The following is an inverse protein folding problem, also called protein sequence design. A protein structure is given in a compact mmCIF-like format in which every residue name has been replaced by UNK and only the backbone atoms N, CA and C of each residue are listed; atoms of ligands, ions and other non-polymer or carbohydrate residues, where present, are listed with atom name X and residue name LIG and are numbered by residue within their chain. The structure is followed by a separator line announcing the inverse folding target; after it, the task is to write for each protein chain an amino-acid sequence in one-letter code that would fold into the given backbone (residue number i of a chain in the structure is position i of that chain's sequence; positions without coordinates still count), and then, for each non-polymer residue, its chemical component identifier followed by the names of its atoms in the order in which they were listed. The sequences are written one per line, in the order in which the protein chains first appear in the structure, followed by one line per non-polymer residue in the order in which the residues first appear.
data_IF_663423148400
#
_entry.id   IF_663423148400
#
_cell.length_a   1.000
_cell.length_b   1.000
_cell.length_c   1.000
_cell.angle_alpha   90.00
_cell.angle_beta   90.00
_cell.angle_gamma   90.00
#
_symmetry.space_group_name_H-M   'P 1'
#
loop_
_entity.id
_entity.type
_entity.pdbx_description
1 polymer ?
#
# COMPACT_ATOMS: atom_id res chain seq x y z
N UNK A 1 0.31 19.90 -2.40
CA UNK A 1 -0.03 18.30 -2.98
C UNK A 1 -1.36 18.49 -3.84
N UNK A 2 -1.43 17.44 -4.66
CA UNK A 2 -2.53 17.22 -5.75
C UNK A 2 -3.99 17.29 -4.67
N UNK A 3 -4.16 16.82 -3.40
CA UNK A 3 -5.37 16.78 -2.98
C UNK A 3 -5.55 18.34 -2.11
N UNK A 4 -4.55 19.28 -2.15
CA UNK A 4 -4.62 20.47 -1.65
C UNK A 4 -5.29 21.31 -2.72
N UNK A 5 -4.39 21.06 -3.72
CA UNK A 5 -5.48 21.68 -5.39
C UNK A 5 -6.92 21.70 -5.51
N UNK A 6 -6.77 20.29 -5.22
CA UNK A 6 -8.71 19.77 -5.22
C UNK A 6 -9.70 20.00 -4.06
N UNK A 7 -8.75 20.10 -2.87
CA UNK A 7 -9.60 20.96 -1.64
C UNK A 7 -9.77 22.67 -1.62
N UNK A 8 -8.62 23.42 -2.21
CA UNK A 8 -8.95 24.97 -2.52
C UNK A 8 -9.92 25.36 -3.85
N UNK A 9 -10.02 24.69 -4.62
CA UNK A 9 -10.77 24.78 -5.80
C UNK A 9 -9.60 24.99 -7.35
N UNK A 10 -8.47 25.17 -6.85
CA UNK A 10 -7.61 25.22 -7.72
C UNK A 10 -8.23 24.77 -9.25
N UNK A 11 -8.37 23.06 -8.65
CA UNK A 11 -8.63 22.17 -9.85
C UNK A 11 -9.98 21.77 -9.66
N UNK A 12 -10.66 20.98 -10.51
CA UNK A 12 -11.94 20.01 -10.90
C UNK A 12 -11.44 18.58 -10.27
N UNK A 13 -10.45 18.11 -11.08
CA UNK A 13 -9.79 17.07 -10.99
C UNK A 13 -8.51 16.58 -11.02
N UNK A 14 -8.09 15.26 -10.10
CA UNK A 14 -6.63 15.31 -9.96
C UNK A 14 -6.50 13.49 -10.85
N UNK A 15 -5.42 13.46 -11.04
CA UNK A 15 -5.20 12.12 -11.81
C UNK A 15 -3.76 11.32 -11.28
N UNK A 16 -3.87 10.28 -11.26
CA UNK A 16 -2.31 9.74 -10.58
C UNK A 16 -2.09 9.52 -8.95
N UNK A 17 -3.54 9.50 -8.62
CA UNK A 17 -3.51 9.35 -7.10
C UNK A 17 -3.58 7.95 -6.15
N UNK A 18 -3.11 8.09 -5.43
CA UNK A 18 -3.38 6.90 -4.51
C UNK A 18 -4.70 6.45 -4.06
N UNK A 19 -5.28 5.27 -4.38
CA UNK A 19 -6.67 4.74 -3.50
C UNK A 19 -7.23 4.91 -2.05
N UNK A 20 -5.59 4.66 -1.56
CA UNK A 20 -5.99 4.32 -0.07
C UNK A 20 -5.36 5.52 0.37
N UNK A 21 -5.27 7.31 -0.47
CA UNK A 21 -4.28 8.05 0.72
C UNK A 21 -5.68 9.11 0.19
N UNK A 22 -5.57 9.52 -1.03
CA UNK A 22 -6.24 11.00 -1.53
C UNK A 22 -7.62 10.86 -1.32
N UNK A 23 -8.23 10.17 -1.33
CA UNK A 23 -9.66 9.87 -1.14
C UNK A 23 -10.09 10.32 0.40
N UNK A 24 -8.93 9.73 1.51
CA UNK A 24 -9.39 9.53 2.69
C UNK A 24 -8.77 10.83 3.12
N UNK A 25 -7.37 11.38 2.76
CA UNK A 25 -7.30 13.34 3.05
C UNK A 25 -8.64 13.74 2.48
N UNK A 26 -9.32 14.16 1.67
CA UNK A 26 -10.27 14.97 1.21
C UNK A 26 -11.83 14.76 2.12
N UNK A 27 -11.79 13.10 2.08
CA UNK A 27 -13.17 12.88 3.22
C UNK A 27 -13.10 13.08 4.89
N UNK A 28 -11.55 13.21 5.32
CA UNK A 28 -11.21 13.60 6.84
C UNK A 28 -11.10 15.18 6.50
N UNK A 29 -10.65 16.15 5.66
CA UNK A 29 -11.12 17.35 5.44
C UNK A 29 -12.45 17.88 5.26
N UNK A 30 -13.18 16.86 5.35
CA UNK A 30 -14.93 17.06 5.72
C UNK A 30 -15.33 17.65 3.67
N UNK A 31 -14.75 16.95 2.88
CA UNK A 31 -15.11 17.27 1.36
C UNK A 31 -15.87 15.96 0.61
N UNK A 32 -16.83 16.02 0.20
CA UNK A 32 -17.36 14.88 -1.13
C UNK A 32 -16.43 14.45 -1.80
N UNK A 33 -15.60 13.68 -2.28
CA UNK A 33 -14.93 12.83 -3.15
C UNK A 33 -15.42 12.18 -4.21
N UNK A 34 -15.66 11.94 -5.01
CA UNK A 34 -15.84 10.65 -6.20
C UNK A 34 -14.88 10.51 -6.77
N UNK A 35 -14.30 8.77 -6.57
CA UNK A 35 -13.30 8.29 -7.55
C UNK A 35 -13.58 8.00 -8.98
N UNK A 36 -12.71 7.75 -9.68
CA UNK A 36 -13.17 7.27 -10.71
C UNK A 36 -11.75 5.97 -11.47
N UNK A 37 -12.48 4.43 -11.09
CA UNK A 37 -11.39 4.05 -11.40
C UNK A 37 -11.44 3.52 -12.88
N UNK A 38 -9.98 3.62 -13.16
CA UNK A 38 -9.74 3.58 -14.77
C UNK A 38 -10.34 2.22 -15.39
N UNK A 39 -9.83 1.41 -14.26
CA UNK A 39 -10.24 -0.33 -15.02
C UNK A 39 -11.48 -0.34 -15.71
N UNK A 40 -12.68 0.32 -14.53
CA UNK A 40 -13.83 0.38 -14.99
C UNK A 40 -14.28 0.77 -16.44
N UNK A 41 -13.32 1.25 -16.78
CA UNK A 41 -13.01 2.13 -18.46
C UNK A 41 -12.15 1.57 -19.33
N UNK A 42 -11.95 0.46 -18.96
CA UNK A 42 -11.33 -0.47 -20.00
C UNK A 42 -9.62 -0.52 -19.68
N UNK A 43 -9.12 0.89 -19.16
CA UNK A 43 -7.48 0.18 -18.32
C UNK A 43 -7.28 -0.94 -17.92
N UNK A 44 -6.11 -1.46 -18.71
CA UNK A 44 -5.94 -2.98 -17.90
C UNK A 44 -5.27 -2.80 -16.08
N UNK A 45 -5.56 -3.85 -15.48
CA UNK A 45 -4.72 -3.85 -14.56
C UNK A 45 -3.84 -3.69 -14.39
N UNK A 46 -2.92 -2.87 -13.59
CA UNK A 46 -1.21 -2.70 -13.35
C UNK A 46 -1.17 -2.91 -11.98
N UNK A 47 0.23 -3.08 -12.00
CA UNK A 47 0.87 -3.07 -10.51
C UNK A 47 1.66 -1.55 -9.76
N UNK A 48 0.90 -0.78 -9.15
CA UNK A 48 1.05 0.61 -8.85
C UNK A 48 2.42 0.33 -8.39
N UNK A 49 3.04 -0.37 -7.54
CA UNK A 49 4.22 -0.35 -6.76
C UNK A 49 5.10 -1.83 -7.03
N UNK A 50 6.37 -1.89 -7.51
CA UNK A 50 6.92 -3.15 -8.26
C UNK A 50 8.42 -2.90 -7.16
N UNK A 51 9.07 -4.05 -6.78
CA UNK A 51 10.30 -3.45 -6.81
C UNK A 51 11.66 -4.09 -7.87
N UNK A 52 12.21 -3.27 -8.07
CA UNK A 52 13.19 -3.40 -9.60
C UNK A 52 14.70 -3.53 -8.87
N UNK A 53 15.49 -4.46 -9.43
CA UNK A 53 17.05 -4.89 -9.11
C UNK A 53 17.46 -4.11 -10.54
N UNK A 54 19.17 -3.81 -10.95
CA UNK A 54 19.67 -3.85 -11.61
C UNK A 54 19.89 -5.06 -12.40
N UNK A 55 19.68 -5.10 -13.75
CA UNK A 55 19.94 -6.39 -14.48
C UNK A 55 21.76 -7.22 -13.98
N UNK A 56 22.25 -6.64 -14.11
CA UNK A 56 24.29 -6.52 -13.73
C UNK A 56 23.71 -7.69 -12.28
N UNK A 57 23.06 -7.42 -11.43
CA UNK A 57 22.95 -7.81 -10.07
C UNK A 57 21.54 -8.97 -10.10
N UNK A 58 20.88 -9.83 -10.96
CA UNK A 58 19.83 -10.87 -11.09
C UNK A 58 19.90 -11.59 -10.24
N UNK A 59 20.98 -11.80 -10.60
CA UNK A 59 21.89 -13.50 -9.42
C UNK A 59 22.54 -13.26 -7.95
N UNK A 60 22.10 -12.20 -7.57
CA UNK A 60 22.83 -11.53 -6.46
C UNK A 60 21.91 -11.91 -5.42
N UNK A 61 22.76 -13.60 -4.37
CA UNK A 61 21.97 -14.25 -3.67
C UNK A 61 21.16 -13.46 -2.79
N UNK A 62 21.72 -12.27 -2.28
CA UNK A 62 21.11 -11.18 -0.84
C UNK A 62 19.96 -10.84 -1.68
N UNK A 63 19.48 -10.99 -3.17
CA UNK A 63 18.30 -10.48 -3.61
C UNK A 63 16.93 -11.69 -2.59
N UNK A 64 17.33 -12.89 -3.20
CA UNK A 64 16.50 -14.05 -2.53
C UNK A 64 16.13 -14.06 -0.91
N UNK A 65 17.30 -13.68 -0.22
CA UNK A 65 17.04 -13.29 0.88
C UNK A 65 16.35 -12.38 1.70
N UNK A 66 16.44 -10.95 0.93
CA UNK A 66 15.64 -10.20 1.00
C UNK A 66 13.99 -9.97 0.54
N UNK A 67 13.69 -10.88 -0.05
CA UNK A 67 12.34 -11.23 -0.82
C UNK A 67 12.27 -12.17 0.41
N UNK A 68 12.38 -12.97 0.83
CA UNK A 68 12.49 -14.04 1.89
C UNK A 68 12.09 -12.79 2.86
N UNK A 69 12.72 -12.08 3.77
CA UNK A 69 12.55 -11.72 5.02
C UNK A 69 11.47 -10.60 4.91
N UNK A 70 10.95 -9.91 3.52
CA UNK A 70 9.96 -9.30 3.05
C UNK A 70 8.40 -10.11 3.15
N UNK A 71 8.87 -11.27 2.79
CA UNK A 71 7.72 -12.48 2.44
C UNK A 71 6.98 -12.42 4.22
N UNK A 72 7.85 -12.74 5.30
CA UNK A 72 7.40 -13.01 6.46
C UNK A 72 7.03 -11.60 6.65
N UNK A 73 7.82 -10.31 6.59
CA UNK A 73 7.21 -9.20 7.45
C UNK A 73 5.79 -8.93 6.68
N UNK A 74 5.28 -9.03 5.48
CA UNK A 74 3.76 -8.81 5.09
C UNK A 74 3.04 -9.85 5.34
N UNK A 75 3.30 -10.85 5.76
CA UNK A 75 2.86 -12.11 6.20
C UNK A 75 2.83 -11.58 7.98
N UNK A 76 3.59 -11.46 8.62
CA UNK A 76 3.16 -10.96 9.95
C UNK A 76 2.45 -9.46 10.21
N UNK A 77 2.77 -8.56 9.21
CA UNK A 77 1.95 -6.93 9.20
C UNK A 77 0.62 -8.01 8.91
N UNK A 78 -0.27 -8.68 7.79
CA UNK A 78 -1.35 -8.91 7.73
C UNK A 78 -2.67 -9.78 8.92
N UNK A 79 -1.05 -10.62 9.88
CA UNK A 79 -1.82 -11.20 11.17
C UNK A 79 -1.59 -10.53 12.22
N UNK A 80 -1.10 -9.53 12.19
CA UNK A 80 -1.28 -8.26 13.62
C UNK A 80 -0.91 -6.99 12.78
N UNK A 81 -2.01 -6.65 12.02
CA UNK A 81 -1.76 -5.15 11.80
C UNK A 81 -1.97 -4.41 12.73
N UNK A 82 -2.84 -4.37 13.70
CA UNK A 82 -2.98 -3.42 14.71
C UNK A 82 -1.73 -3.08 15.13
N UNK A 83 -0.88 -4.42 15.58
CA UNK A 83 0.33 -4.42 16.65
C UNK A 83 1.38 -3.94 15.83
N UNK A 84 1.46 -3.96 14.41
CA UNK A 84 1.92 -3.11 13.22
C UNK A 84 2.03 -1.62 13.54
N UNK A 85 0.88 -1.24 13.53
CA UNK A 85 0.41 -0.15 13.46
C UNK A 85 1.47 0.58 14.62
N UNK A 86 0.99 0.25 15.59
CA UNK A 86 1.16 0.75 17.35
C UNK A 86 2.96 0.85 17.57
N UNK A 87 3.67 -0.40 16.80
CA UNK A 87 4.83 -0.35 16.66
C UNK A 87 5.29 0.88 15.71
N UNK A 88 4.93 0.99 14.38
CA UNK A 88 5.50 2.06 13.66
C UNK A 88 4.91 3.29 14.08
N UNK A 89 3.73 3.64 14.74
CA UNK A 89 3.17 5.26 14.96
C UNK A 89 4.27 5.41 16.31
N UNK A 90 4.80 4.56 17.01
CA UNK A 90 5.73 4.62 18.24
C UNK A 90 7.08 5.33 17.78
N UNK A 91 7.56 4.59 16.75
CA UNK A 91 8.36 4.78 15.91
C UNK A 91 9.01 6.26 15.02
N UNK A 92 8.20 6.07 14.72
CA UNK A 92 7.01 7.55 13.84
C UNK A 92 6.23 8.50 14.41
N UNK A 93 6.41 9.19 15.44
CA UNK A 93 5.47 9.99 16.10
C UNK A 93 5.14 11.14 15.31
N UNK A 94 5.28 11.80 14.13
CA UNK A 94 5.27 12.50 13.34
C UNK A 94 4.15 11.80 12.12
N UNK A 95 3.64 10.51 12.15
CA UNK A 95 3.00 9.86 11.26
C UNK A 95 1.89 9.52 12.09
N UNK A 96 1.91 9.45 13.80
CA UNK A 96 1.20 8.84 14.00
C UNK A 96 -0.92 9.91 14.08
N UNK A 97 -0.94 10.25 13.47
CA UNK A 97 -2.78 10.54 13.30
C UNK A 97 -2.96 10.27 12.29
N UNK A 98 -4.64 10.07 12.56
CA UNK A 98 -6.02 9.83 12.35
C UNK A 98 -5.71 9.45 10.62
N UNK A 99 -5.47 10.66 9.67
CA UNK A 99 -5.00 9.94 8.24
C UNK A 99 -3.97 9.10 8.16
N UNK A 100 -2.70 8.99 8.87
CA UNK A 100 -1.89 7.66 8.57
C UNK A 100 -2.92 6.29 9.21
N UNK A 101 -3.12 6.31 10.26
CA UNK A 101 -4.11 5.42 10.60
C UNK A 101 -4.96 4.81 9.55
N UNK A 102 -6.00 5.43 8.99
CA UNK A 102 -6.76 5.05 8.14
C UNK A 102 -6.06 4.46 7.00
N UNK A 103 -5.05 5.19 6.42
CA UNK A 103 -4.06 4.71 5.14
C UNK A 103 -3.33 3.63 5.13
N UNK A 104 -3.05 3.42 6.82
CA UNK A 104 -2.09 1.92 7.27
C UNK A 104 -3.43 1.18 6.71
N UNK A 105 -4.31 0.89 7.48
CA UNK A 105 -5.37 -0.15 7.07
C UNK A 105 -5.87 -0.19 5.72
N UNK A 106 -6.11 0.93 4.97
CA UNK A 106 -6.67 1.00 3.29
C UNK A 106 -5.73 0.37 2.63
N UNK A 107 -4.10 0.15 3.24
CA UNK A 107 -3.20 -0.14 2.40
C UNK A 107 -3.19 -1.89 2.35
N UNK A 108 -3.57 -2.24 3.51
CA UNK A 108 -3.16 -4.04 3.94
C UNK A 108 -4.21 -4.68 2.63
N UNK A 109 -5.27 -3.98 1.84
CA UNK A 109 -5.98 -4.68 0.86
C UNK A 109 -5.18 -4.72 -0.77
N UNK A 110 -4.42 -3.80 -0.50
CA UNK A 110 -3.36 -2.81 -1.59
C UNK A 110 -2.34 -4.11 -1.85
N UNK A 111 -2.23 -4.58 -1.11
CA UNK A 111 -1.02 -5.74 -0.87
C UNK A 111 -0.85 -6.88 -2.13
N UNK A 112 0.71 -7.14 -2.46
CA UNK A 112 0.56 -8.13 -3.79
C UNK A 112 0.31 -9.46 -3.65
N UNK A 113 0.16 -10.03 -2.03
CA UNK A 113 -0.23 -11.19 -1.41
C UNK A 113 -2.19 -11.56 -1.96
N UNK A 114 -2.76 -10.67 -1.84
CA UNK A 114 -4.22 -9.99 -2.01
C UNK A 114 -4.34 -10.09 -3.84
N UNK A 115 -3.09 -9.81 -4.38
CA UNK A 115 -3.26 -9.93 -6.09
C UNK A 115 -3.26 -11.68 -6.41
N UNK A 116 -2.59 -12.23 -5.46
CA UNK A 116 -2.39 -13.88 -5.78
C UNK A 116 -3.38 -14.87 -5.32
N UNK A 117 -4.29 -15.89 -6.23
CA UNK A 117 -4.56 -17.14 -5.94
C UNK A 117 -3.97 -17.98 -4.79
N UNK A 118 -4.17 -18.26 -3.32
CA UNK A 118 -3.78 -18.58 -2.57
C UNK A 118 -3.22 -20.16 -2.95
N UNK A 119 -2.04 -20.27 -2.91
CA UNK A 119 -1.41 -21.34 -3.10
C UNK A 119 -1.05 -21.86 -1.86
N UNK A 120 -1.65 -22.82 -1.09
CA UNK A 120 -1.87 -23.32 0.59
C UNK A 120 -0.18 -23.59 0.62
N UNK A 121 0.07 -22.66 1.81
CA UNK A 121 1.23 -22.40 2.87
C UNK A 121 1.21 -23.83 3.61
N UNK A 122 2.08 -25.07 2.88
CA UNK A 122 2.52 -26.03 3.59
C UNK A 122 3.77 -25.78 5.08
N UNK A 123 3.06 -25.60 6.03
CA UNK A 123 3.94 -25.61 7.62
C UNK A 123 4.97 -26.98 7.69
N UNK A 124 4.93 -27.55 6.80
CA UNK A 124 5.55 -28.97 7.08
C UNK A 124 6.91 -29.21 6.62
N UNK A 125 7.37 -27.78 6.05
CA UNK A 125 9.04 -27.90 5.38
C UNK A 125 9.63 -27.22 5.46
N UNK A 126 9.89 -26.92 7.42
CA UNK A 126 11.00 -26.18 7.96
C UNK A 126 11.13 -27.35 8.97
N UNK A 127 12.25 -27.42 9.56
CA UNK A 127 12.66 -27.38 10.92
C UNK A 127 12.16 -26.98 12.28
#
# INVERSE_FOLDING_TARGET
GLSQALLTGKVDAVSSIMRNFEPLEVRLAGRPVRVFYVEEHGMPLYNELILVTNQKQKDDPRIRQFLQALQWGVVYLLNHPAQCWQTFAKNHPELNNELNRRIWFATLPCNASCAQPKKEFNSSRFP
#
